data_IF_483175532198
#
_entry.id   IF_483175532198
#
_cell.length_a   1.000
_cell.length_b   1.000
_cell.length_c   1.000
_cell.angle_alpha   90.00
_cell.angle_beta   90.00
_cell.angle_gamma   90.00
#
_symmetry.space_group_name_H-M   'P 1'
#
loop_
_entity.id
_entity.type
_entity.pdbx_description
1 polymer ?
#
# COMPACT_ATOMS: atom_id res chain seq x y z
N UNK A 1 3.24 -0.22 3.82
CA UNK A 1 4.03 0.45 4.38
C UNK A 1 5.60 0.66 3.12
N UNK A 2 6.26 1.66 2.76
CA UNK A 2 7.20 1.10 1.72
C UNK A 2 8.07 2.47 1.78
N UNK A 3 9.43 2.32 2.18
CA UNK A 3 10.30 3.91 1.72
C UNK A 3 10.56 3.69 0.75
N UNK A 4 10.43 4.96 -0.07
CA UNK A 4 10.58 5.70 -1.61
C UNK A 4 11.50 6.76 -1.61
N UNK A 5 12.59 6.60 -2.28
CA UNK A 5 13.71 7.85 -2.13
C UNK A 5 13.57 8.54 -2.61
N UNK A 6 13.81 10.25 -2.12
CA UNK A 6 13.20 11.23 -1.96
C UNK A 6 13.78 11.83 -3.69
N UNK A 7 12.99 11.17 -4.72
CA UNK A 7 14.45 11.80 -6.11
C UNK A 7 12.73 11.53 -6.80
N UNK A 8 12.60 12.53 -7.83
CA UNK A 8 11.84 12.71 -8.91
C UNK A 8 11.51 11.63 -9.78
N UNK A 9 10.17 11.09 -9.73
CA UNK A 9 9.50 9.94 -10.32
C UNK A 9 9.33 8.81 -9.59
N UNK A 10 10.03 8.59 -8.41
CA UNK A 10 9.87 7.67 -7.94
C UNK A 10 8.76 7.18 -7.38
N UNK A 11 7.93 8.10 -6.52
CA UNK A 11 6.19 7.58 -6.31
C UNK A 11 5.61 7.15 -7.23
N UNK A 12 5.91 8.01 -8.41
CA UNK A 12 5.38 7.39 -9.57
C UNK A 12 5.98 6.14 -10.13
N UNK A 13 6.77 5.80 -10.10
CA UNK A 13 7.12 4.35 -10.37
C UNK A 13 6.70 3.68 -9.50
N UNK A 14 6.81 3.70 -7.98
CA UNK A 14 5.72 2.77 -7.46
C UNK A 14 3.95 2.55 -7.64
N UNK A 15 3.84 3.74 -7.49
CA UNK A 15 2.41 3.66 -8.29
C UNK A 15 1.61 3.05 -9.56
N UNK A 16 2.84 3.46 -10.38
CA UNK A 16 2.42 2.60 -11.50
C UNK A 16 2.82 1.09 -11.24
N UNK A 17 3.42 0.53 -10.48
CA UNK A 17 3.86 -0.91 -10.20
C UNK A 17 2.65 -1.21 -9.84
N UNK A 18 2.03 -0.49 -9.10
CA UNK A 18 0.54 -1.50 -8.35
C UNK A 18 -0.26 -0.87 -9.27
N UNK A 19 -0.72 -0.33 -10.12
CA UNK A 19 -1.87 0.16 -11.32
C UNK A 19 -1.11 -1.22 -12.27
N UNK A 20 0.08 -1.38 -12.44
CA UNK A 20 0.49 -2.47 -13.61
C UNK A 20 0.10 -3.88 -13.41
N UNK A 21 -0.02 -4.22 -12.26
CA UNK A 21 0.00 -5.41 -11.82
C UNK A 21 -1.66 -5.20 -11.11
N UNK A 22 -2.63 -4.63 -11.56
CA UNK A 22 -4.10 -4.53 -11.36
C UNK A 22 -4.15 -4.85 -9.98
N UNK A 23 -3.76 -3.77 -9.55
CA UNK A 23 -4.35 -3.74 -7.84
C UNK A 23 -4.68 -1.81 -7.98
N UNK A 24 -5.39 -1.34 -7.18
CA UNK A 24 -6.13 -0.20 -7.32
C UNK A 24 -5.79 0.72 -5.58
N UNK A 25 -4.94 1.63 -5.91
CA UNK A 25 -5.09 2.06 -5.20
C UNK A 25 -6.17 2.71 -4.33
N UNK A 26 -6.39 2.66 -2.95
CA UNK A 26 -7.53 2.89 -2.02
C UNK A 26 -7.39 4.37 -1.87
N UNK A 27 -5.99 4.55 -0.68
CA UNK A 27 -5.50 5.62 -0.14
C UNK A 27 -4.15 5.48 -0.58
N UNK A 28 -3.49 6.64 0.24
CA UNK A 28 -2.09 6.55 0.51
C UNK A 28 -1.68 8.15 1.75
N UNK A 29 -0.81 7.88 2.03
CA UNK A 29 -0.50 8.44 2.96
C UNK A 29 0.87 8.71 3.22
N UNK A 30 1.38 10.07 3.38
CA UNK A 30 2.91 10.42 3.72
C UNK A 30 3.18 9.92 5.37
N UNK A 31 3.37 9.00 6.08
CA UNK A 31 3.94 8.84 7.40
C UNK A 31 4.93 9.18 8.32
N UNK A 32 6.57 9.54 7.39
CA UNK A 32 7.70 9.91 7.58
C UNK A 32 8.13 10.82 6.28
N UNK A 33 8.63 11.85 6.59
CA UNK A 33 9.47 12.47 5.43
C UNK A 33 11.03 12.84 6.18
N UNK A 34 11.85 12.31 4.78
CA UNK A 34 13.11 12.37 5.70
C UNK A 34 13.81 12.89 4.44
N UNK A 35 14.93 13.53 4.29
CA UNK A 35 16.58 14.09 3.04
C UNK A 35 15.99 13.08 2.47
N UNK A 36 16.47 12.00 2.55
CA UNK A 36 16.77 10.78 1.40
C UNK A 36 15.74 9.71 1.00
N UNK A 37 14.13 10.01 2.10
CA UNK A 37 13.04 9.09 1.55
C UNK A 37 11.93 9.47 2.30
N UNK A 38 10.99 9.70 1.54
CA UNK A 38 9.80 9.32 2.30
C UNK A 38 9.23 8.18 2.43
N UNK A 39 8.50 7.95 3.13
CA UNK A 39 7.38 6.84 3.63
C UNK A 39 6.23 7.12 3.92
N UNK A 40 5.43 6.05 2.80
CA UNK A 40 4.13 5.90 2.55
C UNK A 40 3.20 4.70 2.94
N UNK A 41 2.34 4.81 3.48
CA UNK A 41 1.39 4.13 3.87
C UNK A 41 0.22 3.87 2.20
N UNK A 42 0.27 2.60 1.71
CA UNK A 42 -0.35 2.38 0.77
C UNK A 42 -1.67 1.68 0.97
N UNK A 43 -2.65 1.88 1.16
CA UNK A 43 -4.21 0.87 1.05
C UNK A 43 -4.13 0.55 -0.24
N UNK A 44 -4.28 -0.64 -0.24
CA UNK A 44 -4.42 -1.63 -1.80
C UNK A 44 -5.13 -2.27 -1.68
N UNK A 45 -6.30 -2.55 -3.03
CA UNK A 45 -7.40 -3.14 -3.16
C UNK A 45 -6.42 -4.80 -3.68
N UNK A 46 -6.64 -5.55 -3.31
CA UNK A 46 -5.74 -6.55 -4.29
C UNK A 46 -7.40 -7.26 -4.64
N UNK A 47 -7.08 -7.52 -6.15
CA UNK A 47 -8.49 -8.53 -6.79
C UNK A 47 -7.93 -9.60 -6.21
N UNK A 48 -6.99 -10.09 -6.76
CA UNK A 48 -6.70 -11.50 -6.70
C UNK A 48 -4.72 -11.83 -6.21
N UNK A 49 -4.95 -13.14 -5.53
CA UNK A 49 -3.14 -13.43 -4.87
C UNK A 49 -2.35 -13.14 -6.21
N UNK A 50 -2.49 -13.49 -7.54
CA UNK A 50 -1.90 -13.54 -8.74
C UNK A 50 -1.40 -12.11 -8.32
N UNK A 51 -2.07 -11.34 -8.61
CA UNK A 51 -1.84 -9.82 -9.07
C UNK A 51 -1.14 -9.42 -8.08
N UNK A 52 -1.44 -9.78 -6.36
CA UNK A 52 -0.23 -9.70 -5.06
C UNK A 52 0.92 -9.84 -5.27
N UNK A 53 1.09 -10.94 -5.61
CA UNK A 53 2.23 -12.08 -5.66
C UNK A 53 3.29 -11.29 -6.68
N UNK A 54 2.41 -11.22 -7.85
CA UNK A 54 3.26 -10.06 -9.06
C UNK A 54 3.91 -8.70 -8.39
N UNK A 55 3.22 -8.30 -7.72
CA UNK A 55 3.53 -6.72 -7.02
C UNK A 55 4.56 -6.82 -6.54
N UNK A 56 4.67 -7.86 -5.59
CA UNK A 56 5.40 -7.90 -4.05
C UNK A 56 7.09 -8.31 -4.79
N UNK A 57 6.77 -9.55 -5.74
CA UNK A 57 7.69 -9.56 -6.33
C UNK A 57 8.40 -8.64 -7.25
N UNK A 58 7.59 -7.61 -8.04
CA UNK A 58 8.53 -6.34 -8.63
C UNK A 58 9.14 -5.61 -7.48
N UNK A 59 8.17 -5.53 -6.86
CA UNK A 59 8.91 -4.44 -5.73
C UNK A 59 10.42 -4.73 -4.96
N UNK A 60 10.27 -6.31 -4.71
CA UNK A 60 11.71 -6.63 -4.28
C UNK A 60 12.66 -6.56 -5.79
N UNK A 61 12.39 -7.33 -6.68
CA UNK A 61 13.31 -7.40 -7.65
C UNK A 61 13.83 -5.73 -8.03
N UNK A 62 12.82 -4.45 -7.57
CA UNK A 62 13.56 -3.35 -7.83
C UNK A 62 14.18 -2.48 -6.66
N UNK A 63 14.09 -3.72 -5.44
CA UNK A 63 15.21 -3.46 -4.17
C UNK A 63 14.40 -2.00 -3.64
N UNK A 64 13.11 -2.26 -3.88
CA UNK A 64 12.29 -1.17 -2.91
C UNK A 64 12.13 -1.76 -1.26
N UNK A 65 12.62 -0.90 -0.15
CA UNK A 65 12.05 -1.36 1.05
C UNK A 65 10.55 -1.11 1.64
N UNK A 66 9.90 -2.33 1.92
CA UNK A 66 8.65 -2.13 2.04
C UNK A 66 8.09 -3.29 3.30
N UNK A 67 6.94 -3.12 3.97
CA UNK A 67 6.55 -3.87 4.72
C UNK A 67 5.10 -4.34 4.46
N UNK A 68 5.08 -5.73 4.24
CA UNK A 68 3.40 -5.49 3.89
C UNK A 68 2.30 -5.59 5.60
N UNK A 69 1.47 -4.41 5.64
CA UNK A 69 0.92 -4.82 6.67
C UNK A 69 -0.57 -4.71 6.01
N UNK A 70 -0.64 -6.66 7.04
CA UNK A 70 -1.92 -7.09 6.77
C UNK A 70 -2.99 -6.38 7.42
N UNK A 71 -4.33 -6.31 6.42
CA UNK A 71 -5.61 -5.19 7.15
C UNK A 71 -6.47 -6.30 6.98
N UNK A 72 -6.27 -6.84 7.73
CA UNK A 72 -8.11 -7.94 7.77
C UNK A 72 -9.15 -7.25 7.37
N UNK A 73 -9.44 -7.89 6.46
CA UNK A 73 -10.67 -7.31 5.63
C UNK A 73 -11.47 -7.24 6.71
N UNK A 74 -11.71 -8.34 7.35
CA UNK A 74 -12.71 -8.31 8.67
C UNK A 74 -12.80 -7.86 9.83
N UNK A 75 -11.67 -7.03 9.66
CA UNK A 75 -11.09 -5.94 11.03
C UNK A 75 -11.82 -4.96 10.32
N UNK A 76 -11.73 -4.38 9.35
CA UNK A 76 -12.20 -3.43 8.78
C UNK A 76 -13.82 -3.63 8.83
N UNK A 77 -14.08 -4.49 8.57
CA UNK A 77 -15.34 -4.67 8.25
C UNK A 77 -16.34 -4.79 9.71
N UNK A 78 -15.53 -5.07 10.65
CA UNK A 78 -16.22 -5.09 12.11
C UNK A 78 -16.02 -3.79 12.29
N UNK A 79 -15.10 -2.88 12.32
CA UNK A 79 -14.92 -1.65 12.65
C UNK A 79 -15.69 -0.91 12.03
N UNK A 80 -16.62 -1.26 10.90
CA UNK A 80 -17.32 -0.42 10.53
C UNK A 80 -18.83 -0.66 10.95
N UNK A 81 -19.35 -1.56 11.16
CA UNK A 81 -20.39 -2.28 11.79
C UNK A 81 -20.53 -2.14 13.11
N UNK A 82 -19.59 -2.21 13.91
CA UNK A 82 -19.80 -1.94 14.99
C UNK A 82 -19.50 -0.55 15.86
N UNK A 83 -18.71 0.40 14.93
CA UNK A 83 -18.87 1.62 15.64
C UNK A 83 -19.86 1.84 14.59
N UNK A 84 -20.42 1.79 13.94
CA UNK A 84 -22.26 1.99 13.51
C UNK A 84 -23.04 1.46 14.28
N UNK A 85 -22.74 0.60 14.85
CA UNK A 85 -23.73 0.07 16.09
C UNK A 85 -23.39 0.70 17.21
N UNK A 86 -22.73 0.26 17.05
CA UNK A 86 -22.60 1.40 18.20
C UNK A 86 -22.64 2.19 18.51
N UNK A 87 -23.13 2.27 17.18
CA UNK A 87 -23.42 2.72 17.88
C UNK A 87 -23.72 3.05 18.36
N UNK A 88 -24.04 2.22 17.98
CA UNK A 88 -24.59 2.01 17.91
C UNK A 88 -24.81 2.45 18.43
#
# INVERSE_FOLDING_TARGET
RIKIPNLPGKLGEVSSLIGFHENNIINMEIIDKKKDYLEFIFDIQIKNLKNYKNLISELKIKEFKFTVIRHRKKDAFLQRIIKNFKRN
#
